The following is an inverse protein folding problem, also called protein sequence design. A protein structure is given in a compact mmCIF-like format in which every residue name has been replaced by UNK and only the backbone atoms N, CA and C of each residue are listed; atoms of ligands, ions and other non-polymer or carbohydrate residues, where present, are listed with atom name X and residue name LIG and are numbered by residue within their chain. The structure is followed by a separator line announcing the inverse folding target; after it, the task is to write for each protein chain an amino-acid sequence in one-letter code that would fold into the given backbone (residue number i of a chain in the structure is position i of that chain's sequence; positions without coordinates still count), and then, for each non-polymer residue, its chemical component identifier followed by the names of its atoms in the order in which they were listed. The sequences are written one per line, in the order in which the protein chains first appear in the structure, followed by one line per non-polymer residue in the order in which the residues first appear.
data_IF_762877062880
#
_entry.id   IF_762877062880
#
_cell.length_a   1.000
_cell.length_b   1.000
_cell.length_c   1.000
_cell.angle_alpha   90.00
_cell.angle_beta   90.00
_cell.angle_gamma   90.00
#
_symmetry.space_group_name_H-M   'P 1'
#
loop_
_entity.id
_entity.type
_entity.pdbx_description
1 polymer ?
#
# COMPACT_ATOMS: atom_id res chain seq x y z
N UNK A 1 -13.82 -15.80 11.70
CA UNK A 1 -12.76 -15.79 10.66
C UNK A 1 -13.10 -14.46 9.47
N UNK A 2 -12.91 -13.68 10.01
CA UNK A 2 -12.50 -12.42 9.28
C UNK A 2 -12.25 -12.61 7.90
N UNK A 3 -12.87 -12.44 6.65
CA UNK A 3 -12.48 -12.96 5.40
C UNK A 3 -11.84 -12.15 4.47
N UNK A 4 -10.73 -13.04 4.13
CA UNK A 4 -9.34 -12.44 3.79
C UNK A 4 -9.26 -10.67 2.67
N UNK A 5 -10.29 -10.68 2.69
CA UNK A 5 -10.42 -9.27 1.50
C UNK A 5 -10.71 -8.14 2.74
N UNK A 6 -11.31 -8.34 3.90
CA UNK A 6 -11.55 -6.64 4.52
C UNK A 6 -10.55 -6.50 5.65
N UNK A 7 -9.26 -7.70 6.09
CA UNK A 7 -8.57 -7.63 6.90
C UNK A 7 -7.44 -6.71 5.87
N UNK A 8 -7.18 -6.63 4.64
CA UNK A 8 -6.12 -6.77 4.14
C UNK A 8 -6.78 -4.93 3.11
N UNK A 9 -8.00 -4.81 3.07
CA UNK A 9 -8.02 -3.59 3.11
C UNK A 9 -8.08 -3.00 4.05
N UNK A 10 -8.42 -2.95 5.32
CA UNK A 10 -8.38 -2.56 6.23
C UNK A 10 -6.85 -2.12 6.88
N UNK A 11 -5.82 -2.49 6.29
CA UNK A 11 -4.45 -2.71 6.16
C UNK A 11 -4.14 -1.63 5.36
N UNK A 12 -4.30 -1.79 3.90
CA UNK A 12 -4.43 -0.82 3.17
C UNK A 12 -4.41 0.64 3.31
N UNK A 13 -6.11 0.99 3.94
CA UNK A 13 -6.75 1.77 4.22
C UNK A 13 -6.23 2.70 5.36
N UNK A 14 -5.49 2.10 6.64
CA UNK A 14 -5.07 2.52 7.73
C UNK A 14 -3.60 3.21 7.18
N UNK A 15 -2.81 2.50 6.20
CA UNK A 15 -1.27 2.49 5.74
C UNK A 15 -1.19 4.07 4.86
N UNK A 16 -2.37 4.03 3.75
CA UNK A 16 -1.97 4.83 2.55
C UNK A 16 -1.82 6.44 2.75
N UNK A 17 -2.71 6.87 3.84
CA UNK A 17 -2.30 8.66 4.38
C UNK A 17 -0.93 8.53 4.58
N UNK A 18 -0.07 7.41 5.66
CA UNK A 18 1.29 7.73 6.34
C UNK A 18 2.34 7.61 4.89
N UNK A 19 2.28 6.65 4.45
CA UNK A 19 2.88 6.55 3.43
C UNK A 19 3.06 7.71 1.89
N UNK A 20 1.75 8.12 1.51
CA UNK A 20 1.54 9.55 1.27
C UNK A 20 2.03 10.48 1.45
N UNK A 21 1.80 10.85 3.07
CA UNK A 21 2.41 11.87 4.02
C UNK A 21 4.16 11.68 3.93
N UNK A 22 4.69 10.61 3.90
CA UNK A 22 5.78 10.23 4.17
C UNK A 22 6.68 10.84 2.63
N UNK A 23 6.19 9.85 1.35
CA UNK A 23 6.34 10.52 0.38
C UNK A 23 6.50 12.00 -0.16
N UNK A 24 4.91 13.10 0.26
CA UNK A 24 5.52 14.27 0.01
C UNK A 24 6.09 14.97 0.77
N UNK A 25 6.54 14.54 2.02
CA UNK A 25 7.84 15.44 3.28
C UNK A 25 9.22 15.15 2.09
N UNK A 26 9.43 13.82 1.75
CA UNK A 26 10.50 13.82 1.53
C UNK A 26 10.83 14.27 -0.38
N UNK A 27 9.95 14.28 -0.99
CA UNK A 27 9.67 14.34 -2.88
C UNK A 27 9.06 15.72 -2.75
N UNK A 28 8.47 16.37 -2.01
CA UNK A 28 7.84 17.64 -2.42
C UNK A 28 6.48 17.64 -3.32
N UNK A 29 6.54 16.45 -3.91
CA UNK A 29 5.64 16.68 -4.89
C UNK A 29 3.94 15.70 -4.91
N UNK A 30 2.87 16.19 -4.66
CA UNK A 30 1.72 15.44 -4.07
C UNK A 30 1.11 14.83 -5.12
N UNK A 31 1.09 15.45 -6.28
CA UNK A 31 0.22 14.36 -7.50
C UNK A 31 1.11 13.28 -7.41
N UNK A 32 2.43 13.64 -8.21
CA UNK A 32 3.46 12.02 -7.95
C UNK A 32 3.77 11.11 -6.75
N UNK A 33 3.67 11.52 -5.79
CA UNK A 33 3.69 10.58 -4.49
C UNK A 33 1.72 10.40 -4.31
N UNK A 34 0.69 10.89 -4.71
CA UNK A 34 -0.45 9.72 -4.59
C UNK A 34 -0.91 9.12 -5.88
N UNK A 35 0.05 9.66 -6.81
CA UNK A 35 -0.17 8.44 -8.29
C UNK A 35 1.00 6.88 -7.86
N UNK A 36 1.93 7.75 -7.39
CA UNK A 36 2.89 6.36 -6.92
C UNK A 36 1.99 5.32 -5.48
N UNK A 37 0.70 6.17 -5.05
CA UNK A 37 0.29 5.28 -3.51
C UNK A 37 -0.50 5.06 -4.25
N UNK A 38 -1.08 5.20 -5.29
CA UNK A 38 -2.39 4.90 -5.73
C UNK A 38 -2.05 3.21 -6.28
N UNK A 39 -1.05 3.51 -6.87
CA UNK A 39 -0.79 2.25 -7.72
C UNK A 39 0.08 1.47 -7.07
N UNK A 40 0.68 1.49 -6.14
CA UNK A 40 1.03 0.20 -4.98
C UNK A 40 0.07 -0.38 -4.18
N UNK A 41 -1.09 0.30 -3.92
CA UNK A 41 -2.31 0.08 -3.35
C UNK A 41 -3.11 -0.90 -4.49
N UNK A 42 -3.50 -0.42 -5.34
CA UNK A 42 -3.94 -1.27 -6.60
C UNK A 42 -3.31 -2.68 -6.57
N UNK A 43 -1.75 -2.63 -7.05
CA UNK A 43 -0.97 -3.83 -7.01
C UNK A 43 -1.20 -4.76 -5.81
N UNK A 44 -0.91 -4.23 -4.73
CA UNK A 44 -1.36 -4.84 -3.33
C UNK A 44 -2.71 -5.62 -3.48
N UNK A 45 -3.29 -4.72 -3.74
CA UNK A 45 -5.10 -5.15 -3.42
C UNK A 45 -4.99 -6.38 -5.22
N UNK A 46 -4.58 -6.42 -5.85
CA UNK A 46 -4.72 -7.39 -6.54
C UNK A 46 -3.90 -8.52 -6.60
N UNK A 47 -2.76 -8.62 -6.02
CA UNK A 47 -1.71 -9.80 -5.85
C UNK A 47 -1.64 -10.40 -4.44
N UNK A 48 -2.26 -9.53 -3.27
CA UNK A 48 -1.60 -10.21 -1.85
C UNK A 48 -2.78 -11.14 -1.54
N UNK A 49 -3.95 -10.92 -1.96
CA UNK A 49 -4.94 -12.21 -1.28
C UNK A 49 -4.51 -13.39 -1.78
N UNK A 50 -3.75 -13.77 -2.87
CA UNK A 50 -3.41 -14.93 -3.87
C UNK A 50 -2.06 -15.39 -3.34
N UNK A 51 -1.05 -13.97 -3.28
CA UNK A 51 0.30 -14.73 -3.42
C UNK A 51 0.41 -14.72 -1.37
N UNK A 52 -0.43 -13.67 -0.37
CA UNK A 52 0.29 -13.33 0.85
C UNK A 52 1.08 -11.91 0.58
N UNK A 53 0.81 -11.25 1.93
CA UNK A 53 1.71 -9.93 2.01
C UNK A 53 3.20 -10.23 2.10
N UNK A 54 4.13 -9.17 1.24
CA UNK A 54 5.61 -9.90 0.78
C UNK A 54 6.32 -9.57 2.29
N UNK A 55 7.24 -10.44 2.40
CA UNK A 55 8.08 -10.13 3.94
C UNK A 55 8.97 -9.29 3.76
N UNK A 56 9.12 -8.40 4.68
CA UNK A 56 10.28 -7.16 4.17
C UNK A 56 11.49 -7.06 4.11
N UNK A 57 11.73 -8.72 4.05
CA UNK A 57 13.24 -9.37 3.17
C UNK A 57 13.30 -9.84 1.93
N UNK A 58 12.15 -10.02 1.49
CA UNK A 58 12.14 -10.49 -0.38
C UNK A 58 11.99 -8.97 -0.82
N UNK A 59 11.79 -7.77 -0.39
CA UNK A 59 12.08 -6.87 -1.65
C UNK A 59 13.92 -6.18 -1.52
N UNK A 60 14.77 -6.96 -1.81
CA UNK A 60 16.42 -6.53 -2.12
C UNK A 60 15.95 -5.77 -3.27
#
# INVERSE_FOLDING_TARGET
MLRGTDGTEGLLRRHAPQVLGALVRRYGHFATAEDAVQEALLAAARQWPDQGVPDIRAAG
#
